data_IF_081756222992
#
_entry.id   IF_081756222992
#
_cell.length_a   1.000
_cell.length_b   1.000
_cell.length_c   1.000
_cell.angle_alpha   90.00
_cell.angle_beta   90.00
_cell.angle_gamma   90.00
#
_symmetry.space_group_name_H-M   'P 1'
#
loop_
_entity.id
_entity.type
_entity.pdbx_description
1 polymer ?
#
# COMPACT_ATOMS: atom_id res chain seq x y z
N UNK A 1 2.90 36.01 7.47
CA UNK A 1 3.49 35.07 8.40
C UNK A 1 1.72 34.51 8.54
N UNK A 2 1.56 33.22 7.41
CA UNK A 2 0.19 32.98 7.03
C UNK A 2 0.09 31.65 5.91
N UNK A 3 1.71 30.98 6.11
CA UNK A 3 1.60 29.82 5.44
C UNK A 3 1.73 28.35 6.33
N UNK A 4 1.59 28.64 7.69
CA UNK A 4 1.63 27.61 8.53
C UNK A 4 0.49 26.80 9.01
N UNK A 5 -0.63 27.49 8.44
CA UNK A 5 -2.20 26.62 8.43
C UNK A 5 -2.57 25.74 7.40
N UNK A 6 -1.64 25.97 6.19
CA UNK A 6 -1.68 24.69 5.65
C UNK A 6 -1.52 23.48 5.68
N UNK A 7 -0.30 23.70 5.96
CA UNK A 7 0.31 22.18 6.31
C UNK A 7 0.17 21.01 7.25
N UNK A 8 -1.07 21.55 7.71
CA UNK A 8 -1.19 20.39 9.04
C UNK A 8 -2.76 19.96 8.95
N UNK A 9 -3.05 19.49 7.46
CA UNK A 9 -4.39 18.88 7.51
C UNK A 9 -4.17 17.65 6.54
N UNK A 10 -3.20 16.60 7.50
CA UNK A 10 -3.80 15.28 7.42
C UNK A 10 -5.26 14.82 7.33
N UNK A 11 -6.32 14.56 6.09
CA UNK A 11 -7.95 15.17 5.66
C UNK A 11 -8.28 14.37 7.19
N UNK A 12 -9.21 15.23 7.86
CA UNK A 12 -9.49 15.19 8.85
C UNK A 12 -10.22 13.62 8.72
N UNK A 13 -10.98 13.34 7.90
CA UNK A 13 -11.25 11.95 7.40
C UNK A 13 -10.66 11.21 7.37
N UNK A 14 -9.24 10.90 7.43
CA UNK A 14 -8.52 10.04 7.84
C UNK A 14 -8.06 9.70 9.14
N UNK A 15 -7.97 11.16 9.71
CA UNK A 15 -7.59 11.16 11.67
C UNK A 15 -8.58 10.73 12.05
N UNK A 16 -9.31 11.06 12.04
CA UNK A 16 -11.40 10.61 12.69
C UNK A 16 -11.75 9.27 12.05
N UNK A 17 -11.15 8.42 10.74
CA UNK A 17 -11.48 7.48 10.45
C UNK A 17 -11.66 6.21 11.21
N UNK A 18 -12.85 5.89 11.16
CA UNK A 18 -13.32 4.99 12.53
C UNK A 18 -12.73 3.87 12.04
N UNK A 19 -12.40 2.63 13.04
CA UNK A 19 -12.05 1.46 12.74
C UNK A 19 -13.15 0.62 12.05
N UNK A 20 -13.30 0.24 10.82
CA UNK A 20 -14.46 -0.51 10.79
C UNK A 20 -15.07 -1.80 10.86
N UNK A 21 -14.56 -2.01 12.09
CA UNK A 21 -15.52 -2.93 13.41
C UNK A 21 -16.71 -2.32 13.34
N UNK A 22 -16.87 -1.13 13.32
CA UNK A 22 -18.29 -0.65 13.12
C UNK A 22 -19.49 -1.34 12.26
N UNK A 23 -18.83 -1.98 11.22
CA UNK A 23 -19.27 -2.41 9.71
C UNK A 23 -18.85 -4.13 10.50
N UNK A 24 -18.54 -4.31 11.74
CA UNK A 24 -18.18 -6.00 11.72
C UNK A 24 -16.78 -6.64 11.67
N UNK A 25 -15.56 -5.43 10.47
CA UNK A 25 -14.53 -6.14 9.86
C UNK A 25 -13.29 -5.82 10.86
N UNK A 26 -12.00 -5.82 10.73
CA UNK A 26 -10.58 -5.51 11.45
C UNK A 26 -9.46 -4.85 10.58
N UNK A 27 -9.19 -3.79 10.98
CA UNK A 27 -8.12 -3.13 10.47
C UNK A 27 -6.56 -2.84 11.50
N UNK A 28 -5.55 -3.71 11.43
CA UNK A 28 -4.66 -3.60 12.27
C UNK A 28 -4.99 -4.99 13.00
N UNK A 29 -4.08 -4.78 14.88
CA UNK A 29 -3.95 -6.05 15.35
C UNK A 29 -5.52 -6.66 15.66
N UNK A 30 -5.39 -8.10 15.01
CA UNK A 30 -6.61 -8.88 15.40
C UNK A 30 -6.45 -9.96 16.58
N UNK A 31 -7.12 -9.59 17.49
CA UNK A 31 -7.07 -10.20 18.99
C UNK A 31 -7.86 -11.46 18.76
N UNK A 32 -7.34 -13.04 19.54
CA UNK A 32 -8.30 -13.97 19.23
C UNK A 32 -9.22 -13.66 20.19
N UNK A 33 -10.79 -14.30 19.96
CA UNK A 33 -11.86 -14.47 20.35
C UNK A 33 -12.62 -13.04 20.42
N UNK A 34 -12.00 -12.04 19.50
CA UNK A 34 -13.09 -10.95 19.02
C UNK A 34 -13.56 -11.92 17.79
N UNK A 35 -15.11 -12.21 17.71
CA UNK A 35 -15.60 -12.86 16.44
C UNK A 35 -15.79 -11.37 15.18
N UNK A 36 -14.45 -11.24 15.00
CA UNK A 36 -14.29 -10.03 14.11
C UNK A 36 -14.19 -10.88 12.76
N UNK A 37 -15.14 -10.37 11.53
CA UNK A 37 -14.34 -10.71 10.02
C UNK A 37 -13.36 -9.82 9.75
N UNK A 38 -12.68 -10.03 8.29
CA UNK A 38 -11.47 -9.25 7.65
C UNK A 38 -11.77 -8.56 6.88
N UNK A 39 -11.39 -7.50 6.64
CA UNK A 39 -12.19 -6.48 5.69
C UNK A 39 -11.41 -6.87 4.59
N UNK A 40 -12.43 -6.37 3.32
CA UNK A 40 -11.64 -6.99 1.92
C UNK A 40 -10.53 -5.78 1.67
N UNK A 41 -10.94 -4.17 2.14
CA UNK A 41 -9.74 -3.35 1.80
C UNK A 41 -8.52 -3.66 2.76
N UNK A 42 -7.70 -4.78 2.98
CA UNK A 42 -6.99 -4.92 4.11
C UNK A 42 -5.15 -4.60 3.16
N UNK A 43 -4.25 -3.72 4.16
CA UNK A 43 -2.90 -3.97 3.95
C UNK A 43 -2.27 -5.43 2.93
N UNK A 44 -3.11 -7.07 3.18
CA UNK A 44 -2.44 -8.09 2.50
C UNK A 44 -1.18 -8.72 3.75
N UNK A 45 -0.80 -8.04 4.58
CA UNK A 45 -0.32 -8.47 5.85
C UNK A 45 -1.35 -8.89 6.64
N UNK A 46 -0.77 -10.32 7.63
CA UNK A 46 -1.69 -10.99 8.27
C UNK A 46 -1.15 -10.20 9.57
N UNK A 47 -2.52 -9.44 10.52
CA UNK A 47 -2.20 -9.15 11.32
C UNK A 47 -2.89 -9.53 12.49
N UNK A 48 -2.73 -10.86 12.56
CA UNK A 48 -3.55 -11.54 13.62
C UNK A 48 -2.58 -12.15 14.76
N UNK A 49 -2.95 -11.50 15.88
CA UNK A 49 -1.69 -11.34 17.12
C UNK A 49 -2.09 -13.26 17.70
N UNK A 50 -0.87 -13.58 17.36
CA UNK A 50 -0.74 -15.24 17.84
C UNK A 50 -0.16 -15.54 19.17
N UNK A 51 -0.03 -14.60 20.31
CA UNK A 51 0.76 -14.86 21.43
C UNK A 51 -0.11 -13.32 22.30
N UNK A 52 0.25 -13.64 23.65
CA UNK A 52 -0.55 -12.89 24.93
C UNK A 52 0.66 -11.61 25.06
N UNK A 53 1.29 -11.72 24.38
CA UNK A 53 2.70 -10.47 24.30
C UNK A 53 2.02 -9.45 23.09
N UNK A 54 0.74 -9.78 22.34
CA UNK A 54 0.83 -8.66 21.30
C UNK A 54 1.66 -9.19 20.27
N UNK A 55 2.35 -10.21 20.00
CA UNK A 55 3.16 -10.42 18.68
C UNK A 55 2.06 -10.84 17.56
N UNK A 56 2.31 -10.38 16.75
CA UNK A 56 1.60 -10.11 15.26
C UNK A 56 1.84 -11.53 14.16
N UNK A 57 1.49 -11.97 13.03
CA UNK A 57 1.87 -12.99 12.21
C UNK A 57 2.80 -12.36 11.39
N UNK A 58 2.77 -11.22 10.91
CA UNK A 58 3.08 -10.69 9.82
C UNK A 58 3.76 -11.26 8.24
N UNK A 59 2.69 -11.60 8.23
CA UNK A 59 3.20 -12.81 6.64
C UNK A 59 2.31 -12.36 5.49
N UNK A 60 3.03 -11.73 4.16
CA UNK A 60 2.56 -10.76 3.49
C UNK A 60 2.01 -11.74 2.20
N UNK A 61 1.01 -11.04 1.75
CA UNK A 61 0.96 -11.68 0.49
C UNK A 61 0.21 -10.88 -0.69
N UNK A 62 0.20 -11.39 -2.12
CA UNK A 62 0.07 -10.27 -3.44
C UNK A 62 -1.59 -10.26 -3.25
N UNK A 63 -2.14 -11.42 -2.49
CA UNK A 63 -3.49 -10.93 -3.33
C UNK A 63 -4.37 -11.62 -1.66
N UNK A 64 -5.67 -10.97 -1.71
CA UNK A 64 -6.63 -11.07 -0.34
C UNK A 64 -6.70 -12.76 -0.59
N UNK A 65 -6.82 -13.78 -1.63
CA UNK A 65 -7.29 -15.20 -1.72
C UNK A 65 -6.32 -15.78 -0.84
N UNK A 66 -4.84 -15.44 -1.06
CA UNK A 66 -3.89 -16.25 -0.57
C UNK A 66 -3.97 -15.94 0.83
N UNK A 67 -3.79 -14.48 1.35
CA UNK A 67 -4.39 -13.85 3.04
C UNK A 67 -5.58 -14.80 3.50
N UNK A 68 -6.62 -14.33 3.04
CA UNK A 68 -7.73 -15.25 3.42
C UNK A 68 -7.26 -16.76 3.97
N UNK A 69 -6.93 -17.79 2.50
CA UNK A 69 -6.68 -18.64 3.11
C UNK A 69 -5.76 -19.19 3.94
N UNK A 70 -4.19 -18.12 3.88
CA UNK A 70 -3.51 -18.58 5.40
C UNK A 70 -4.71 -18.47 6.19
N UNK A 71 -5.41 -17.01 6.54
CA UNK A 71 -5.90 -16.92 8.22
C UNK A 71 -6.61 -18.50 8.19
N UNK A 72 -7.67 -18.69 7.99
CA UNK A 72 -8.45 -19.94 7.95
C UNK A 72 -7.69 -20.92 7.82
N UNK A 73 -6.51 -21.43 7.52
CA UNK A 73 -5.25 -22.60 7.55
C UNK A 73 -4.75 -22.38 8.78
N UNK A 74 -4.26 -21.21 8.92
CA UNK A 74 -3.42 -21.31 10.14
C UNK A 74 -3.72 -20.66 11.44
N UNK A 75 -4.95 -19.77 11.64
CA UNK A 75 -5.48 -18.81 12.59
C UNK A 75 -6.49 -19.50 12.52
N UNK A 76 -6.96 -21.12 12.41
CA UNK A 76 -8.02 -21.87 12.28
C UNK A 76 -8.88 -21.01 13.86
N UNK A 77 -8.18 -21.72 15.11
CA UNK A 77 -8.93 -21.81 16.16
C UNK A 77 -9.24 -20.28 16.66
N UNK A 78 -8.94 -19.29 15.74
CA UNK A 78 -9.29 -18.21 16.74
C UNK A 78 -10.88 -17.64 16.08
N UNK A 79 -11.07 -18.19 15.33
CA UNK A 79 -12.57 -17.90 14.82
C UNK A 79 -12.86 -16.76 13.99
N UNK A 80 -11.69 -16.13 13.15
CA UNK A 80 -11.43 -15.35 12.72
C UNK A 80 -12.20 -15.68 11.35
N UNK A 81 -13.55 -14.72 10.55
CA UNK A 81 -14.29 -14.79 9.78
C UNK A 81 -13.77 -14.34 8.56
N UNK A 82 -13.61 -14.66 7.33
CA UNK A 82 -13.10 -14.02 6.20
C UNK A 82 -13.81 -13.37 4.78
N UNK A 83 -13.96 -12.27 4.50
CA UNK A 83 -15.27 -11.64 4.07
C UNK A 83 -15.48 -12.45 2.60
N UNK A 84 -17.19 -12.52 2.84
CA UNK A 84 -17.78 -13.40 1.45
C UNK A 84 -17.23 -12.76 0.53
N UNK A 85 -18.26 -13.25 -1.16
CA UNK A 85 -18.11 -12.64 -1.84
C UNK A 85 -19.00 -11.33 -2.49
N UNK A 86 -19.47 -11.14 -0.96
CA UNK A 86 -20.27 -9.61 -1.21
C UNK A 86 -19.50 -8.79 -1.57
N UNK A 87 -20.19 -8.14 -2.66
CA UNK A 87 -19.06 -6.36 -2.48
C UNK A 87 -19.54 -5.45 -1.66
N UNK A 88 -18.01 -5.20 -0.71
CA UNK A 88 -17.83 -3.63 0.24
C UNK A 88 -18.80 -3.05 -0.68
N UNK A 89 -19.74 -2.10 -0.09
CA UNK A 89 -20.39 -0.83 -0.13
C UNK A 89 -19.71 0.39 -0.93
N UNK A 90 -19.73 1.28 -1.53
CA UNK A 90 -18.75 2.57 -1.20
C UNK A 90 -18.25 3.09 -0.28
N UNK A 91 -19.31 3.60 0.86
CA UNK A 91 -18.69 4.02 1.58
C UNK A 91 -18.32 3.07 2.99
N UNK A 92 -18.02 1.78 2.87
CA UNK A 92 -17.19 1.19 3.24
C UNK A 92 -15.96 0.64 2.74
N UNK A 93 -15.78 0.96 1.60
CA UNK A 93 -14.07 0.86 0.84
C UNK A 93 -13.70 1.79 1.12
N UNK A 94 -14.39 3.29 1.33
CA UNK A 94 -13.55 4.40 1.78
C UNK A 94 -13.54 4.46 2.92
N UNK A 95 -14.30 3.82 4.07
CA UNK A 95 -13.67 4.23 5.25
C UNK A 95 -12.70 3.04 5.74
N UNK A 96 -12.90 1.68 5.05
CA UNK A 96 -11.58 0.69 4.75
C UNK A 96 -10.01 1.72 4.23
N UNK A 97 -10.53 2.25 3.52
CA UNK A 97 -9.11 3.15 2.95
C UNK A 97 -8.22 4.08 3.79
N UNK A 98 -9.32 4.70 4.23
CA UNK A 98 -8.75 6.02 5.13
C UNK A 98 -8.33 5.18 6.48
N UNK A 99 -9.13 4.26 7.14
CA UNK A 99 -8.59 3.52 8.34
C UNK A 99 -7.09 2.96 7.93
N UNK A 100 -6.77 1.86 6.68
CA UNK A 100 -5.54 1.77 6.26
C UNK A 100 -4.69 2.88 6.53
N UNK A 101 -4.89 4.36 5.39
CA UNK A 101 -4.21 5.17 5.67
C UNK A 101 -4.33 5.93 7.07
N UNK A 102 -4.71 5.88 8.10
CA UNK A 102 -4.43 6.18 9.41
C UNK A 102 -3.45 5.40 9.99
N UNK A 103 -3.76 3.91 9.86
CA UNK A 103 -3.12 2.94 10.47
C UNK A 103 -1.61 3.54 10.12
N UNK A 104 -1.21 3.73 8.83
CA UNK A 104 0.37 4.24 8.08
C UNK A 104 0.54 5.48 9.01
N UNK A 105 0.01 6.40 8.27
CA UNK A 105 -0.14 7.44 8.77
C UNK A 105 0.08 8.05 10.54
N UNK A 106 -0.12 7.40 11.11
CA UNK A 106 -0.24 7.18 12.67
C UNK A 106 0.43 6.40 13.25
N UNK A 107 1.26 5.44 13.03
CA UNK A 107 2.19 5.11 12.61
C UNK A 107 1.85 3.77 13.64
N UNK A 108 0.71 3.15 13.28
CA UNK A 108 0.58 2.19 14.15
C UNK A 108 1.72 0.77 13.58
N UNK A 109 1.56 0.62 12.31
CA UNK A 109 2.14 -0.51 11.99
C UNK A 109 3.86 -0.65 12.34
N UNK A 110 4.31 0.95 12.84
CA UNK A 110 6.07 0.72 13.44
C UNK A 110 5.52 0.38 14.95
N UNK A 111 4.77 0.13 15.46
CA UNK A 111 4.41 -0.20 17.11
C UNK A 111 4.10 -1.69 16.74
N UNK A 112 3.15 -2.39 15.72
CA UNK A 112 3.45 -3.52 15.11
C UNK A 112 4.35 -4.57 15.52
N UNK A 113 3.97 -5.70 16.57
CA UNK A 113 5.15 -6.62 16.88
C UNK A 113 4.92 -7.91 15.90
N UNK A 114 5.25 -7.45 14.27
CA UNK A 114 5.48 -8.69 13.75
C UNK A 114 6.48 -9.83 14.57
N UNK A 115 6.03 -11.24 13.78
CA UNK A 115 7.01 -12.33 14.66
C UNK A 115 8.22 -12.58 13.57
N UNK A 116 8.40 -12.25 12.46
CA UNK A 116 9.49 -11.97 11.64
C UNK A 116 10.05 -10.48 11.67
N UNK A 117 9.70 -9.47 11.70
CA UNK A 117 10.19 -8.58 11.89
C UNK A 117 11.37 -8.03 13.20
N UNK A 118 12.89 -7.20 12.44
CA UNK A 118 13.41 -7.14 13.79
C UNK A 118 12.28 -5.83 14.88
N UNK A 119 12.35 -6.50 16.18
CA UNK A 119 11.43 -5.43 16.58
C UNK A 119 12.03 -3.95 17.15
N UNK A 120 13.11 -3.88 16.46
CA UNK A 120 13.45 -2.45 17.08
C UNK A 120 14.29 -2.26 15.63
N UNK A 121 13.58 -1.00 14.53
CA UNK A 121 14.94 -1.01 13.85
C UNK A 121 15.98 0.46 14.27
N UNK A 122 17.30 -0.21 13.79
CA UNK A 122 18.33 1.15 14.35
C UNK A 122 17.74 2.45 13.54
N UNK A 123 17.40 3.36 14.49
CA UNK A 123 17.51 4.78 13.54
C UNK A 123 18.09 5.19 12.46
N UNK A 124 18.63 5.12 12.40
CA UNK A 124 19.46 5.08 11.02
C UNK A 124 19.99 4.13 10.22
N UNK A 125 19.17 2.89 10.18
CA UNK A 125 19.13 1.87 9.43
C UNK A 125 18.45 2.83 7.82
N UNK A 126 18.86 2.14 7.25
CA UNK A 126 18.44 2.39 5.49
C UNK A 126 16.64 1.92 5.30
N UNK A 127 16.56 0.93 5.99
CA UNK A 127 15.14 0.61 6.43
C UNK A 127 14.31 1.69 6.93
N UNK A 128 14.50 2.12 8.18
CA UNK A 128 13.66 3.18 8.99
C UNK A 128 13.89 4.65 8.19
N UNK A 129 14.83 4.90 7.49
CA UNK A 129 14.95 5.89 6.59
C UNK A 129 14.39 6.06 5.66
N UNK A 130 13.76 4.79 4.75
CA UNK A 130 12.88 4.09 3.79
C UNK A 130 11.59 4.48 4.01
N UNK A 131 11.24 3.61 5.66
CA UNK A 131 9.77 4.21 5.85
C UNK A 131 9.61 5.34 6.42
N UNK A 132 10.56 6.53 6.83
CA UNK A 132 10.02 7.49 7.36
C UNK A 132 9.99 8.55 5.90
N UNK A 133 10.67 8.05 4.62
CA UNK A 133 10.82 8.71 3.30
C UNK A 133 9.05 8.20 3.27
N UNK A 134 8.53 7.29 2.91
CA UNK A 134 7.39 6.67 2.48
C UNK A 134 6.44 7.83 2.97
N UNK A 135 6.12 7.46 4.61
CA UNK A 135 5.46 8.17 5.58
C UNK A 135 5.31 9.97 5.12
N UNK A 136 6.50 10.29 4.61
CA UNK A 136 6.42 11.86 4.70
C UNK A 136 5.43 11.86 3.52
N UNK A 137 6.03 10.89 2.03
CA UNK A 137 5.66 11.27 0.77
C UNK A 137 3.78 10.47 0.94
N UNK A 138 3.54 9.95 1.65
CA UNK A 138 2.08 9.12 2.17
C UNK A 138 1.73 10.63 2.99
N UNK A 139 1.88 11.26 3.79
CA UNK A 139 1.19 12.78 4.01
C UNK A 139 1.27 13.50 3.05
N UNK A 140 2.22 13.83 2.03
CA UNK A 140 1.77 14.84 1.02
C UNK A 140 1.35 14.64 -0.28
N UNK A 141 0.92 13.64 -0.42
CA UNK A 141 0.05 12.83 -1.44
C UNK A 141 -1.41 12.73 -0.70
N UNK A 142 -1.82 12.99 0.44
CA UNK A 142 -2.94 13.11 1.66
C UNK A 142 -3.27 14.39 1.44
N UNK A 143 -2.28 15.43 1.26
CA UNK A 143 -2.49 17.04 1.20
C UNK A 143 -3.05 17.36 0.13
N UNK A 144 -2.17 16.69 -1.36
CA UNK A 144 -2.30 17.00 -2.40
C UNK A 144 -3.96 16.77 -3.21
N UNK A 145 -4.75 15.97 -2.42
CA UNK A 145 -6.21 15.72 -3.05
C UNK A 145 -7.08 17.78 -3.02
N UNK A 146 -6.41 18.15 -2.23
CA UNK A 146 -6.82 19.99 -2.49
C UNK A 146 -5.94 20.98 -4.01
N UNK A 147 -5.17 20.14 -4.61
CA UNK A 147 -4.86 20.65 -5.69
C UNK A 147 -4.73 19.81 -6.49
N UNK A 148 -5.64 20.04 -7.90
CA UNK A 148 -6.11 19.05 -8.53
C UNK A 148 -5.30 18.45 -9.01
N UNK A 149 -5.59 16.48 -9.85
CA UNK A 149 -4.74 15.99 -10.26
C UNK A 149 -3.56 16.04 -11.10
N UNK A 150 -3.36 16.96 -11.35
CA UNK A 150 -2.16 17.11 -12.73
C UNK A 150 -0.77 17.60 -12.13
N UNK A 151 -0.40 18.11 -10.81
CA UNK A 151 0.60 18.75 -10.83
C UNK A 151 1.78 17.84 -9.98
N UNK A 152 1.93 16.69 -9.80
CA UNK A 152 2.59 15.85 -9.47
C UNK A 152 3.14 14.70 -10.38
N UNK A 153 1.67 14.09 -10.97
CA UNK A 153 2.01 13.18 -11.89
C UNK A 153 2.81 13.09 -12.83
N UNK A 154 2.79 15.41 -13.45
CA UNK A 154 3.64 15.52 -14.96
C UNK A 154 4.81 15.79 -14.17
N UNK A 155 4.83 16.00 -13.14
CA UNK A 155 5.96 16.25 -12.26
C UNK A 155 7.87 15.16 -12.30
N UNK A 156 7.02 14.37 -12.18
CA UNK A 156 7.82 13.12 -11.76
C UNK A 156 7.56 12.53 -13.47
N UNK A 157 7.00 12.44 -14.44
CA UNK A 157 7.14 12.22 -16.09
C UNK A 157 7.85 13.08 -16.46
N UNK A 158 8.41 14.46 -16.19
CA UNK A 158 9.00 15.22 -16.82
C UNK A 158 10.18 15.08 -16.55
N UNK A 159 11.10 14.41 -15.00
CA UNK A 159 12.04 14.41 -14.58
C UNK A 159 12.41 13.15 -14.46
N UNK A 160 12.24 12.20 -15.22
CA UNK A 160 12.89 10.89 -15.95
C UNK A 160 13.15 10.94 -17.12
N UNK A 161 13.90 12.26 -17.60
CA UNK A 161 14.75 11.76 -18.79
C UNK A 161 16.00 11.15 -18.75
N UNK A 162 16.24 9.84 -18.43
CA UNK A 162 17.30 9.10 -18.57
C UNK A 162 17.79 9.12 -19.62
N UNK A 163 18.52 9.84 -20.35
CA UNK A 163 19.67 9.90 -21.52
C UNK A 163 20.04 8.13 -21.50
N UNK A 164 19.07 7.76 -22.37
CA UNK A 164 19.91 6.52 -23.19
C UNK A 164 20.30 6.43 -24.14
N UNK A 165 21.88 7.53 -23.90
CA UNK A 165 22.41 6.57 -24.84
C UNK A 165 23.31 5.40 -24.94
N UNK A 166 22.09 4.39 -25.67
CA UNK A 166 22.80 3.03 -25.79
C UNK A 166 22.02 3.37 -26.59
N UNK A 167 22.97 3.00 -28.13
CA UNK A 167 22.28 2.84 -29.41
C UNK A 167 21.97 1.41 -29.37
N UNK A 168 21.11 0.37 -29.73
CA UNK A 168 21.00 -0.37 -30.12
C UNK A 168 22.08 -0.89 -31.74
N UNK A 169 22.50 -2.13 -31.60
CA UNK A 169 23.37 -2.29 -32.77
C UNK A 169 22.03 -2.91 -33.92
N UNK A 170 22.12 -2.45 -35.22
CA UNK A 170 21.25 -2.23 -36.67
C UNK A 170 21.53 -3.64 -36.47
N UNK A 171 20.07 -3.93 -37.02
CA UNK A 171 19.68 -5.15 -37.46
C UNK A 171 18.89 -4.56 -39.51
N UNK A 172 19.99 -4.64 -40.48
CA UNK A 172 19.65 -3.81 -41.26
C UNK A 172 18.32 -4.84 -41.92
N UNK A 173 17.27 -4.16 -42.28
CA UNK A 173 16.37 -4.80 -43.11
C UNK A 173 16.02 -3.45 -44.03
N UNK A 174 16.44 -3.34 -45.28
CA UNK A 174 15.84 -2.85 -46.93
C UNK A 174 16.63 -2.36 -47.18
N UNK A 175 17.06 -3.38 -48.51
CA UNK A 175 17.09 -2.73 -49.64
C UNK A 175 15.94 -2.95 -50.60
N UNK A 176 15.97 -1.65 -50.72
CA UNK A 176 14.56 -1.29 -52.03
C UNK A 176 15.50 -0.72 -53.19
N UNK A 177 15.21 -1.24 -53.98
CA UNK A 177 14.69 -1.15 -55.52
C UNK A 177 16.16 -0.50 -56.40
N UNK A 178 16.38 -0.91 -57.75
CA UNK A 178 16.32 -0.24 -59.00
C UNK A 178 16.64 -1.32 -60.24
N UNK A 179 15.70 -1.31 -60.65
CA UNK A 179 15.03 -1.95 -61.96
C UNK A 179 15.77 -0.82 -62.86
N UNK A 180 16.56 -1.43 -64.10
CA UNK A 180 17.10 -1.07 -65.47
C UNK A 180 17.96 -1.99 -66.26
N UNK A 181 16.97 -2.61 -67.06
CA UNK A 181 17.16 -2.69 -68.85
C UNK A 181 18.70 -3.61 -69.14
N UNK A 182 18.30 -5.00 -70.01
CA UNK A 182 18.53 -5.02 -71.42
C UNK A 182 19.72 -6.05 -72.06
N UNK A 183 19.46 -7.16 -72.52
CA UNK A 183 20.34 -7.56 -73.61
C UNK A 183 21.66 -7.96 -73.58
N UNK A 184 22.30 -9.12 -73.71
CA UNK A 184 22.76 -9.79 -75.20
C UNK A 184 22.67 -11.16 -75.19
#
# INVERSE_FOLDING_TARGET
MELDAEVNRIDLDILMAKNPTQFGYHHGPIFPGENLAISSMNTQVCDVVVDAHGTMCGKTFGDNTRLYRHIREQHFEFGITTPGKVRARPDEKRVGRNTIQRWVLGGGWRQARYFNEPRTLHPDSLIMQYANSFELLAVLWTSETCLGPNSIAQKWRGRVRVSHHCSPPSCDASEQESSSDAQV
#
